data_IF_799167597239
#
_entry.id   IF_799167597239
#
_cell.length_a   1.000
_cell.length_b   1.000
_cell.length_c   1.000
_cell.angle_alpha   90.00
_cell.angle_beta   90.00
_cell.angle_gamma   90.00
#
_symmetry.space_group_name_H-M   'P 1'
#
loop_
_entity.id
_entity.type
_entity.pdbx_description
1 polymer ?
#
# COMPACT_ATOMS: atom_id res chain seq x y z
N UNK A 1 11.11 -31.13 9.93
CA UNK A 1 12.23 -30.48 9.61
C UNK A 1 12.84 -31.36 8.15
N UNK A 2 13.11 -30.42 7.78
CA UNK A 2 13.91 -30.95 6.24
C UNK A 2 15.02 -31.58 6.72
N UNK A 3 15.14 -32.74 6.17
CA UNK A 3 16.38 -33.75 6.83
C UNK A 3 17.61 -33.68 6.04
N UNK A 4 17.33 -32.93 4.55
CA UNK A 4 17.95 -33.30 3.30
C UNK A 4 17.73 -31.62 2.41
N UNK A 5 18.95 -30.96 1.86
CA UNK A 5 19.32 -29.90 1.26
C UNK A 5 17.69 -29.86 0.44
N UNK A 6 17.72 -30.63 -0.39
CA UNK A 6 16.36 -30.42 -1.41
C UNK A 6 15.43 -30.54 -0.74
N UNK A 7 15.13 -31.16 0.20
CA UNK A 7 13.61 -30.89 1.17
C UNK A 7 13.57 -29.35 1.61
N UNK A 8 14.88 -28.49 2.48
CA UNK A 8 14.46 -27.14 2.15
C UNK A 8 14.66 -26.73 1.29
N UNK A 9 15.26 -26.53 0.04
CA UNK A 9 14.73 -25.78 -0.86
C UNK A 9 13.63 -26.06 -1.59
N UNK A 10 12.94 -27.55 -1.49
CA UNK A 10 11.16 -27.34 -1.71
C UNK A 10 10.66 -26.78 -1.00
N UNK A 11 11.07 -26.70 0.22
CA UNK A 11 9.65 -25.99 1.75
C UNK A 11 9.99 -24.48 1.33
N UNK A 12 11.32 -24.00 1.06
CA UNK A 12 11.39 -22.31 0.72
C UNK A 12 10.99 -22.40 -0.60
N UNK A 13 10.76 -22.93 -1.40
CA UNK A 13 9.83 -22.65 -2.83
C UNK A 13 8.32 -22.52 -2.89
N UNK A 14 8.10 -23.67 -1.63
CA UNK A 14 6.52 -23.53 -1.47
C UNK A 14 6.27 -22.50 -0.91
N UNK A 15 6.93 -21.76 -0.12
CA UNK A 15 6.63 -20.86 0.87
C UNK A 15 6.52 -19.07 -0.46
N UNK A 16 7.18 -19.08 -1.51
CA UNK A 16 7.00 -17.86 -2.17
C UNK A 16 5.61 -17.12 -2.35
N UNK A 17 4.36 -18.17 -2.34
CA UNK A 17 3.13 -17.37 -2.71
C UNK A 17 2.72 -16.85 -1.60
N UNK A 18 3.02 -17.24 -0.40
CA UNK A 18 2.92 -16.65 1.02
C UNK A 18 4.00 -15.51 1.11
N UNK A 19 4.88 -15.47 0.71
CA UNK A 19 5.91 -14.53 0.83
C UNK A 19 5.39 -13.19 -0.21
N UNK A 20 5.05 -13.60 -1.53
CA UNK A 20 4.48 -12.77 -2.53
C UNK A 20 3.17 -11.94 -1.98
N UNK A 21 2.32 -12.27 -1.76
CA UNK A 21 1.24 -12.14 -0.62
C UNK A 21 1.40 -10.78 0.28
N UNK A 22 2.41 -11.05 1.28
CA UNK A 22 2.77 -10.47 2.65
C UNK A 22 3.43 -8.62 1.46
N UNK A 23 4.36 -9.08 0.72
CA UNK A 23 5.41 -7.94 0.24
C UNK A 23 3.87 -7.25 -0.33
N UNK A 24 2.98 -7.78 -1.31
CA UNK A 24 2.34 -7.01 -1.63
C UNK A 24 1.32 -6.05 -1.12
N UNK A 25 0.88 -6.80 0.24
CA UNK A 25 0.28 -6.42 1.21
C UNK A 25 0.87 -5.49 2.45
N UNK A 26 2.29 -5.29 2.50
CA UNK A 26 2.72 -4.63 2.89
C UNK A 26 3.28 -3.25 2.16
N UNK A 27 2.95 -3.37 0.47
CA UNK A 27 3.16 -2.18 0.08
C UNK A 27 2.20 -1.75 -0.16
N UNK A 28 0.78 -1.69 -0.12
CA UNK A 28 -0.53 -1.27 -0.08
C UNK A 28 -0.87 -0.77 1.21
N UNK A 29 -0.16 -1.34 2.50
CA UNK A 29 -0.90 -0.94 3.60
C UNK A 29 -0.26 -0.37 4.27
N UNK A 30 -0.70 0.43 5.75
CA UNK A 30 -0.41 1.09 6.60
C UNK A 30 0.96 -0.25 7.71
N UNK A 31 2.08 0.30 7.83
CA UNK A 31 3.01 -0.57 8.47
C UNK A 31 2.65 -1.02 10.06
N UNK A 32 1.87 -1.85 10.12
CA UNK A 32 1.90 -3.02 11.73
C UNK A 32 3.09 -3.57 11.46
N UNK A 33 3.67 -4.05 12.50
CA UNK A 33 4.69 -5.07 12.95
C UNK A 33 3.78 -5.91 13.35
N UNK A 34 4.11 -6.95 12.51
CA UNK A 34 3.25 -8.39 13.08
C UNK A 34 4.23 -8.95 14.04
N UNK A 35 3.69 -9.29 15.13
CA UNK A 35 4.62 -10.55 15.68
C UNK A 35 5.54 -11.52 14.57
N UNK A 36 6.62 -11.88 15.04
CA UNK A 36 7.09 -12.72 14.27
C UNK A 36 6.63 -14.21 14.10
N UNK A 37 5.45 -14.74 14.88
CA UNK A 37 4.65 -15.75 14.45
C UNK A 37 3.73 -15.80 13.87
N UNK A 38 2.59 -14.66 13.88
CA UNK A 38 1.72 -14.24 13.28
C UNK A 38 2.53 -13.80 11.07
N UNK A 39 3.69 -13.21 11.57
CA UNK A 39 4.26 -13.12 10.17
C UNK A 39 4.38 -14.65 9.54
N UNK A 40 5.10 -15.45 10.06
CA UNK A 40 5.35 -16.83 9.55
C UNK A 40 4.14 -17.18 9.56
N UNK A 41 3.42 -17.60 10.21
CA UNK A 41 1.84 -17.92 10.55
C UNK A 41 1.25 -17.82 8.63
N UNK A 42 0.86 -16.33 8.48
CA UNK A 42 0.61 -15.74 7.75
C UNK A 42 1.44 -16.24 6.27
N UNK A 43 2.40 -16.41 6.27
CA UNK A 43 3.18 -16.71 4.43
C UNK A 43 2.77 -18.41 4.30
N UNK A 44 3.10 -19.32 5.81
CA UNK A 44 2.60 -20.63 5.44
C UNK A 44 1.00 -20.82 5.17
N UNK A 45 0.02 -20.04 6.04
CA UNK A 45 -1.44 -19.79 5.67
C UNK A 45 -1.63 -19.74 4.20
N UNK A 46 -1.44 -18.95 3.73
CA UNK A 46 -1.47 -17.68 2.36
C UNK A 46 -0.56 -18.96 1.42
N UNK A 47 0.25 -19.51 1.47
CA UNK A 47 1.11 -20.27 0.97
C UNK A 47 0.15 -21.90 0.71
N UNK A 48 -0.16 -22.37 1.54
CA UNK A 48 -1.12 -23.47 1.65
C UNK A 48 -2.36 -23.41 1.11
N UNK A 49 -3.41 -22.52 1.19
CA UNK A 49 -4.27 -21.85 0.81
C UNK A 49 -4.45 -21.97 -0.60
N UNK A 50 -3.33 -20.86 -1.38
CA UNK A 50 -3.17 -20.55 -2.88
C UNK A 50 -2.93 -21.78 -3.47
N UNK A 51 -1.62 -22.42 -3.20
CA UNK A 51 -1.47 -23.92 -3.65
C UNK A 51 -2.42 -24.85 -3.72
N UNK A 52 -3.95 -24.80 -2.47
CA UNK A 52 -4.60 -25.82 -2.51
C UNK A 52 -5.47 -25.33 -3.45
N UNK A 53 -5.53 -24.09 -3.79
CA UNK A 53 -6.88 -23.94 -4.85
C UNK A 53 -6.06 -23.73 -5.76
N UNK A 54 -4.94 -23.45 -6.37
CA UNK A 54 -4.35 -23.79 -7.79
C UNK A 54 -4.51 -25.15 -7.96
N UNK A 55 -4.55 -26.80 -7.40
CA UNK A 55 -4.50 -27.61 -7.09
C UNK A 55 -5.46 -28.28 -7.52
N UNK A 56 -6.43 -27.90 -7.13
CA UNK A 56 -7.83 -27.95 -7.11
C UNK A 56 -8.34 -27.55 -8.27
N UNK A 57 -7.96 -26.14 -8.98
CA UNK A 57 -8.16 -25.85 -10.74
C UNK A 57 -7.86 -26.84 -11.31
N UNK A 58 -6.31 -27.04 -11.01
CA UNK A 58 -5.86 -28.33 -12.20
C UNK A 58 -6.46 -29.32 -12.22
N UNK A 59 -7.21 -29.78 -10.92
CA UNK A 59 -7.67 -31.22 -11.05
C UNK A 59 -9.55 -31.21 -11.64
N UNK A 60 -9.68 -30.14 -11.58
CA UNK A 60 -10.75 -29.79 -12.60
C UNK A 60 -10.22 -29.93 -14.49
N UNK A 61 -9.16 -29.44 -14.42
CA UNK A 61 -9.10 -29.01 -15.81
C UNK A 61 -8.33 -30.44 -16.03
N UNK A 62 -7.42 -30.94 -15.20
CA UNK A 62 -7.04 -32.62 -15.80
C UNK A 62 -8.60 -33.36 -15.82
N UNK A 63 -9.52 -33.19 -15.03
CA UNK A 63 -10.95 -33.83 -15.41
C UNK A 63 -11.47 -33.84 -17.02
N UNK A 64 -11.39 -32.51 -17.31
CA UNK A 64 -11.75 -32.05 -18.27
C UNK A 64 -10.91 -32.40 -19.80
N UNK A 65 -9.45 -32.31 -19.39
CA UNK A 65 -8.79 -31.99 -20.54
C UNK A 65 -7.67 -32.94 -20.65
N UNK A 66 -8.07 -33.96 -20.20
CA UNK A 66 -6.70 -35.14 -19.56
C UNK A 66 -5.23 -35.30 -20.62
N UNK A 67 -5.55 -34.88 -21.96
CA UNK A 67 -4.05 -35.21 -22.54
C UNK A 67 -4.16 -34.09 -22.78
N UNK A 68 -4.11 -32.96 -21.83
CA UNK A 68 -3.02 -31.60 -21.69
C UNK A 68 -2.31 -31.48 -20.55
N UNK A 69 -2.52 -32.55 -19.96
CA UNK A 69 -2.09 -32.51 -18.07
C UNK A 69 -1.30 -33.64 -17.81
N UNK A 70 -0.48 -33.89 -17.09
CA UNK A 70 0.53 -34.63 -16.89
C UNK A 70 -0.05 -35.56 -16.19
N UNK A 71 0.21 -37.07 -16.62
CA UNK A 71 -0.60 -37.84 -15.75
C UNK A 71 -0.02 -38.64 -14.43
N UNK A 72 -0.76 -37.74 -13.40
CA UNK A 72 -0.69 -37.76 -12.07
C UNK A 72 -0.53 -39.52 -11.22
N UNK A 73 -1.96 -40.02 -12.13
CA UNK A 73 -2.38 -41.54 -11.52
C UNK A 73 -0.92 -42.36 -12.02
N UNK A 74 -0.43 -42.21 -13.05
CA UNK A 74 0.78 -42.65 -13.22
C UNK A 74 2.21 -42.34 -12.57
N UNK A 75 2.09 -41.50 -12.19
CA UNK A 75 3.11 -40.91 -11.63
C UNK A 75 2.96 -41.51 -9.76
N UNK A 76 1.81 -41.69 -9.69
CA UNK A 76 1.71 -42.01 -8.25
C UNK A 76 2.39 -43.41 -8.37
N UNK A 77 1.65 -44.12 -9.58
CA UNK A 77 1.83 -45.97 -9.48
C UNK A 77 3.18 -45.62 -9.87
N UNK A 78 3.36 -45.47 -10.90
CA UNK A 78 4.97 -46.04 -11.35
C UNK A 78 5.96 -45.23 -10.92
N UNK A 79 6.13 -43.86 -10.28
CA UNK A 79 7.01 -43.17 -9.61
C UNK A 79 8.19 -42.53 -10.35
N UNK A 80 9.26 -42.82 -10.03
CA UNK A 80 10.53 -42.44 -10.44
C UNK A 80 10.80 -42.76 -12.17
N UNK A 81 10.65 -44.07 -12.49
CA UNK A 81 10.56 -44.40 -14.05
C UNK A 81 9.51 -43.59 -14.71
N UNK A 82 8.45 -42.80 -14.62
CA UNK A 82 7.58 -42.23 -15.06
C UNK A 82 8.22 -40.63 -15.05
N UNK A 83 8.73 -40.30 -13.54
CA UNK A 83 9.53 -38.62 -13.62
C UNK A 83 10.87 -38.75 -14.42
N UNK A 84 11.59 -39.84 -14.75
CA UNK A 84 12.87 -39.41 -15.85
C UNK A 84 12.23 -39.65 -17.29
N UNK A 85 11.38 -40.00 -17.09
CA UNK A 85 10.63 -40.20 -18.38
C UNK A 85 10.61 -38.62 -19.00
N UNK A 86 8.87 -38.06 -18.05
CA UNK A 86 8.91 -36.77 -18.38
C UNK A 86 9.09 -35.94 -17.43
N UNK A 87 10.36 -35.35 -17.15
CA UNK A 87 11.15 -35.12 -16.38
C UNK A 87 10.85 -33.30 -16.97
N UNK A 88 11.51 -32.64 -18.36
CA UNK A 88 10.80 -31.92 -18.68
C UNK A 88 9.45 -31.38 -18.72
N UNK A 89 8.24 -32.26 -18.83
CA UNK A 89 6.84 -31.65 -18.42
C UNK A 89 6.79 -31.66 -17.36
N UNK A 90 6.94 -32.25 -16.14
CA UNK A 90 6.83 -32.14 -14.75
C UNK A 90 7.12 -30.88 -14.10
N UNK A 91 8.53 -30.38 -14.74
CA UNK A 91 9.42 -29.28 -14.33
C UNK A 91 8.73 -27.50 -14.53
N UNK A 92 7.45 -28.37 -16.19
CA UNK A 92 6.89 -26.87 -16.63
C UNK A 92 5.84 -26.79 -15.93
N UNK A 93 5.15 -28.06 -15.45
CA UNK A 93 3.93 -27.77 -14.92
C UNK A 93 4.27 -27.22 -13.49
N UNK A 94 5.12 -27.88 -12.83
CA UNK A 94 5.15 -27.50 -11.19
C UNK A 94 5.57 -26.37 -11.35
N UNK A 95 6.66 -25.33 -12.41
CA UNK A 95 7.32 -23.87 -12.51
C UNK A 95 5.72 -23.18 -12.91
N UNK A 96 4.96 -23.40 -13.93
CA UNK A 96 3.24 -23.04 -14.08
C UNK A 96 2.96 -22.91 -12.83
N UNK A 97 2.28 -23.86 -12.48
CA UNK A 97 1.30 -23.87 -11.22
C UNK A 97 1.88 -23.14 -9.99
N UNK A 98 3.03 -23.20 -9.54
CA UNK A 98 3.62 -22.56 -8.72
C UNK A 98 3.67 -20.55 -9.00
N UNK A 99 4.44 -20.54 -10.36
CA UNK A 99 4.04 -19.32 -10.92
C UNK A 99 2.40 -18.83 -10.99
N UNK A 100 1.15 -19.53 -11.07
CA UNK A 100 -0.14 -18.96 -10.93
C UNK A 100 -0.40 -19.16 -9.47
N UNK A 101 0.14 -19.82 -8.59
CA UNK A 101 -0.33 -19.69 -6.87
C UNK A 101 0.02 -18.37 -6.44
N UNK A 102 1.89 -17.92 -7.16
CA UNK A 102 2.22 -16.95 -6.83
C UNK A 102 1.20 -15.75 -7.42
N UNK A 103 0.66 -15.75 -8.37
CA UNK A 103 -0.05 -14.66 -9.13
C UNK A 103 -1.85 -14.59 -8.29
N UNK A 104 -2.16 -15.88 -8.49
CA UNK A 104 -3.53 -15.69 -7.19
C UNK A 104 -3.39 -15.18 -5.80
N UNK A 105 -2.12 -15.32 -5.73
CA UNK A 105 -1.50 -14.83 -3.77
C UNK A 105 -1.61 -13.54 -4.05
N UNK A 106 -0.84 -12.84 -5.21
CA UNK A 106 -0.54 -11.31 -5.49
C UNK A 106 -2.12 -10.77 -5.78
N UNK A 107 -3.27 -11.07 -6.50
CA UNK A 107 -3.88 -10.59 -6.84
C UNK A 107 -5.44 -10.51 -5.32
N UNK A 108 -4.78 -11.82 -5.09
CA UNK A 108 -5.86 -11.90 -3.97
C UNK A 108 -5.19 -10.73 -2.44
N UNK A 109 -3.85 -10.53 -2.57
CA UNK A 109 -3.12 -9.69 -1.66
C UNK A 109 -3.88 -7.96 -2.20
N UNK A 110 -3.82 -7.73 -3.73
CA UNK A 110 -4.46 -6.62 -4.16
C UNK A 110 -5.79 -6.44 -3.62
N UNK A 111 -6.57 -6.86 -3.84
CA UNK A 111 -7.89 -7.34 -3.67
C UNK A 111 -8.29 -6.87 -2.07
N UNK A 112 -7.65 -7.73 -1.48
CA UNK A 112 -7.66 -7.71 0.06
C UNK A 112 -7.07 -6.65 0.84
N UNK A 113 -6.14 -5.91 0.50
CA UNK A 113 -5.53 -4.73 0.72
C UNK A 113 -7.00 -3.57 0.80
N UNK A 114 -7.57 -3.90 1.72
CA UNK A 114 -9.03 -3.06 2.07
C UNK A 114 -8.00 -1.41 3.21
N UNK A 115 -9.09 -0.51 2.87
CA UNK A 115 -8.23 0.74 3.52
C UNK A 115 -8.51 0.06 5.22
N UNK A 116 -7.19 0.84 5.72
CA UNK A 116 -6.70 0.24 7.17
C UNK A 116 -8.47 1.16 8.05
N UNK A 117 -8.85 0.03 8.83
CA UNK A 117 -10.18 0.60 9.90
C UNK A 117 -9.31 1.72 10.46
N UNK A 118 -9.87 2.75 10.68
CA UNK A 118 -9.77 3.94 11.58
C UNK A 118 -9.21 4.23 12.67
N UNK A 119 -9.14 3.00 13.80
CA UNK A 119 -8.45 2.64 14.60
C UNK A 119 -7.00 2.56 14.73
N UNK A 120 -6.66 2.18 13.43
CA UNK A 120 -5.19 1.22 13.46
C UNK A 120 -4.22 2.46 12.44
N UNK A 121 -4.78 3.62 12.50
CA UNK A 121 -4.19 4.54 11.89
C UNK A 121 -3.47 5.47 12.79
N UNK A 122 -2.13 5.50 12.23
CA UNK A 122 -1.56 6.53 13.16
C UNK A 122 -2.39 7.65 12.82
N UNK A 123 -2.35 8.71 14.26
CA UNK A 123 -2.65 10.13 13.90
C UNK A 123 -2.33 10.88 12.73
N UNK A 124 -0.92 10.62 12.26
CA UNK A 124 -0.16 11.50 11.45
C UNK A 124 -0.61 11.01 10.08
N UNK A 125 -0.71 9.28 9.59
CA UNK A 125 -1.58 9.01 8.75
C UNK A 125 -3.06 9.46 8.44
N UNK A 126 -3.86 9.79 9.19
CA UNK A 126 -5.22 10.67 9.26
C UNK A 126 -4.74 11.85 9.12
N UNK A 127 -4.14 12.71 9.59
CA UNK A 127 -3.25 14.23 9.36
C UNK A 127 -2.51 14.40 7.78
N UNK A 128 -1.75 13.24 7.17
CA UNK A 128 -1.14 13.66 6.31
C UNK A 128 -1.55 13.02 4.99
N UNK A 129 -2.57 11.65 5.26
CA UNK A 129 -2.75 10.85 4.06
C UNK A 129 -4.18 11.13 3.59
N UNK A 130 -4.85 10.67 4.72
CA UNK A 130 -6.07 9.97 4.52
C UNK A 130 -7.23 11.32 4.47
N UNK A 131 -6.98 12.80 5.12
CA UNK A 131 -7.51 13.71 4.85
C UNK A 131 -7.42 14.67 3.54
N UNK A 132 -6.03 14.48 3.11
CA UNK A 132 -6.06 15.32 1.67
C UNK A 132 -4.77 14.60 1.35
N UNK A 133 -4.97 13.32 0.30
CA UNK A 133 -3.98 12.45 0.16
C UNK A 133 -3.60 13.53 -1.16
N UNK A 134 -1.87 12.88 -1.03
CA UNK A 134 -0.78 13.60 -2.52
C UNK A 134 -0.62 15.06 -2.30
N UNK A 135 -1.15 15.93 -1.17
CA UNK A 135 -1.03 16.91 -0.77
C UNK A 135 0.21 17.06 0.21
N UNK A 136 0.99 18.54 0.30
CA UNK A 136 2.38 18.96 0.99
C UNK A 136 1.62 20.12 1.84
N UNK A 137 1.17 19.32 3.33
CA UNK A 137 0.31 20.21 4.39
C UNK A 137 1.39 21.01 4.69
N UNK A 138 1.31 21.89 5.21
CA UNK A 138 2.40 23.01 6.31
C UNK A 138 1.98 22.57 7.62
N UNK A 139 3.10 22.22 8.36
CA UNK A 139 2.94 21.80 9.70
C UNK A 139 3.86 22.60 10.59
N UNK A 140 3.38 22.75 11.93
CA UNK A 140 3.64 23.33 13.03
C UNK A 140 3.68 22.40 13.92
N UNK A 141 5.24 22.24 14.42
CA UNK A 141 5.26 21.50 15.67
C UNK A 141 5.64 22.35 16.82
N UNK A 142 5.25 22.69 17.71
CA UNK A 142 5.51 22.86 18.98
C UNK A 142 6.57 21.69 20.29
N UNK A 143 7.86 21.62 20.48
CA UNK A 143 8.85 20.79 21.13
C UNK A 143 8.23 20.78 22.88
N UNK A 144 9.20 19.90 23.23
CA UNK A 144 9.11 19.86 24.65
C UNK A 144 9.67 21.26 25.34
N UNK A 145 10.63 22.11 24.54
CA UNK A 145 11.74 23.04 25.41
C UNK A 145 10.92 24.11 25.04
N UNK A 146 9.36 24.17 24.63
CA UNK A 146 8.57 25.25 24.09
C UNK A 146 8.65 25.91 22.69
N UNK A 147 10.02 25.52 21.80
CA UNK A 147 10.12 26.27 20.96
C UNK A 147 9.36 25.60 19.75
N UNK A 148 9.08 25.92 18.13
CA UNK A 148 8.57 26.23 17.35
C UNK A 148 8.85 25.71 16.19
N UNK A 149 8.86 25.24 15.31
CA UNK A 149 9.07 24.79 14.03
C UNK A 149 7.83 24.24 13.07
N UNK A 150 8.09 25.56 12.24
CA UNK A 150 7.26 25.07 10.91
C UNK A 150 7.59 24.97 9.71
N UNK A 151 7.14 23.77 8.93
CA UNK A 151 7.74 23.61 7.19
C UNK A 151 6.39 23.34 6.82
N UNK A 152 6.75 22.70 5.64
CA UNK A 152 5.61 21.99 4.58
C UNK A 152 6.46 20.48 4.91
N UNK A 153 5.31 19.68 4.49
CA UNK A 153 5.62 18.22 5.16
C UNK A 153 5.78 17.53 3.49
N UNK A 154 7.75 17.04 3.76
CA UNK A 154 8.34 16.26 2.60
C UNK A 154 7.92 14.76 3.10
N UNK A 155 8.49 14.10 3.78
CA UNK A 155 8.07 12.82 4.38
C UNK A 155 7.89 12.60 6.08
N UNK A 156 7.31 11.47 6.63
CA UNK A 156 6.92 11.08 7.75
C UNK A 156 7.27 9.32 7.69
N UNK A 157 7.63 9.10 9.30
CA UNK A 157 7.59 7.49 9.26
C UNK A 157 6.20 7.07 9.08
N UNK A 158 5.64 6.28 8.81
CA UNK A 158 4.95 5.16 8.33
C UNK A 158 4.06 4.44 9.15
N UNK A 159 4.99 4.07 9.85
CA UNK A 159 4.51 3.16 11.09
C UNK A 159 3.66 3.60 12.06
N UNK A 160 2.40 2.17 11.68
CA UNK A 160 1.30 2.55 13.17
C UNK A 160 1.27 2.59 14.21
N UNK A 161 2.47 1.65 14.84
CA UNK A 161 2.73 1.74 16.06
C UNK A 161 2.84 3.34 16.32
N UNK A 162 2.57 3.59 17.67
CA UNK A 162 2.45 4.83 18.41
C UNK A 162 4.29 5.09 19.00
N UNK A 163 5.24 4.77 18.29
CA UNK A 163 6.75 4.74 18.81
C UNK A 163 7.20 6.14 18.54
N UNK A 164 7.83 6.22 20.00
CA UNK A 164 8.80 7.60 20.16
C UNK A 164 9.77 7.79 19.17
N UNK A 165 10.59 7.00 18.60
CA UNK A 165 11.33 6.86 17.21
C UNK A 165 11.03 7.40 16.08
N UNK A 166 9.37 7.69 15.85
CA UNK A 166 9.37 8.33 14.48
C UNK A 166 9.71 9.55 14.56
N UNK A 167 10.24 10.02 13.26
CA UNK A 167 10.72 11.41 12.58
C UNK A 167 9.69 12.04 11.71
N UNK A 168 9.77 13.05 11.74
CA UNK A 168 9.03 14.08 10.46
C UNK A 168 9.90 15.02 9.59
N UNK A 169 9.70 15.05 8.19
CA UNK A 169 11.00 15.79 7.67
C UNK A 169 10.23 16.85 7.12
N UNK A 170 10.75 18.12 7.71
CA UNK A 170 10.02 19.59 7.04
C UNK A 170 10.86 20.24 6.34
N UNK A 171 10.44 20.72 4.69
CA UNK A 171 11.03 21.26 3.82
C UNK A 171 10.44 22.46 4.15
N UNK A 172 11.07 23.51 2.86
CA UNK A 172 11.21 24.97 2.70
C UNK A 172 9.21 25.18 2.56
N UNK A 173 8.75 26.57 3.25
CA UNK A 173 9.01 27.22 3.90
C UNK A 173 9.41 26.96 5.28
N UNK A 174 10.47 27.13 6.00
CA UNK A 174 10.60 26.64 7.48
C UNK A 174 11.00 28.06 7.91
N UNK A 175 10.09 28.09 9.39
CA UNK A 175 9.94 28.95 10.42
C UNK A 175 10.74 28.63 11.47
N UNK A 176 11.08 29.33 12.62
CA UNK A 176 11.75 28.51 13.90
C UNK A 176 11.38 30.00 14.88
N UNK A 177 10.70 28.75 16.08
CA UNK A 177 11.26 30.19 17.24
C UNK A 177 12.08 29.08 18.03
N UNK A 178 12.70 29.94 18.87
CA UNK A 178 13.44 29.30 20.02
C UNK A 178 12.41 29.52 21.32
N UNK A 179 13.36 28.48 22.36
CA UNK A 179 12.49 28.81 23.91
C UNK A 179 12.33 29.49 24.19
N UNK A 180 11.14 30.16 24.80
CA UNK A 180 10.73 31.54 25.35
C UNK A 180 10.87 33.04 24.38
N UNK A 181 10.96 32.92 22.89
CA UNK A 181 10.69 33.48 22.04
C UNK A 181 9.57 33.69 21.23
N UNK A 182 8.90 35.34 21.71
CA UNK A 182 7.92 35.74 21.15
C UNK A 182 7.10 35.14 19.47
N UNK A 183 8.10 35.51 18.90
CA UNK A 183 7.76 35.55 17.13
C UNK A 183 8.91 34.55 16.62
N UNK A 184 8.03 33.49 15.82
CA UNK A 184 8.97 32.96 14.77
C UNK A 184 9.35 33.04 13.97
N UNK A 185 10.39 33.31 12.94
CA UNK A 185 11.60 33.41 12.06
C UNK A 185 11.92 32.65 11.02
N UNK A 186 11.74 33.21 9.82
CA UNK A 186 12.19 32.68 8.48
C UNK A 186 13.43 31.52 8.70
N UNK A 187 13.84 30.72 8.58
CA UNK A 187 14.84 30.02 9.05
C UNK A 187 15.74 29.59 7.42
N UNK A 188 17.03 29.88 7.74
CA UNK A 188 17.37 29.81 6.04
C UNK A 188 17.96 28.66 6.22
N UNK A 189 17.43 27.16 6.16
CA UNK A 189 17.85 26.00 5.55
C UNK A 189 16.83 25.31 4.90
N UNK A 190 17.08 24.65 3.73
CA UNK A 190 16.33 23.79 3.07
C UNK A 190 15.28 22.39 3.68
N UNK A 191 15.74 21.76 4.76
CA UNK A 191 15.10 21.02 5.37
C UNK A 191 15.67 20.91 6.95
N UNK A 192 14.23 20.33 7.63
CA UNK A 192 14.79 19.82 9.27
C UNK A 192 13.90 18.39 9.14
N UNK A 193 14.45 17.89 10.38
CA UNK A 193 14.29 16.67 10.81
C UNK A 193 13.82 16.80 12.28
N UNK A 194 12.36 16.18 12.97
CA UNK A 194 11.83 16.60 14.08
C UNK A 194 11.70 15.40 14.88
N UNK A 195 12.22 14.66 15.90
CA UNK A 195 11.68 13.52 16.74
C UNK A 195 10.76 13.86 17.09
N UNK A 196 9.86 12.54 16.87
CA UNK A 196 8.72 12.73 17.25
C UNK A 196 8.32 12.49 19.23
N UNK A 197 9.50 12.15 19.89
CA UNK A 197 9.74 12.38 21.26
C UNK A 197 9.52 13.30 22.11
N UNK A 198 10.34 14.78 20.93
CA UNK A 198 10.28 15.95 21.20
C UNK A 198 8.70 16.91 20.56
N UNK A 199 7.88 16.28 20.49
CA UNK A 199 6.91 17.04 19.53
C UNK A 199 5.88 16.81 20.74
N UNK A 200 5.51 18.11 21.50
CA UNK A 200 4.30 18.18 22.54
C UNK A 200 2.87 17.92 22.00
N UNK A 201 2.89 18.67 20.78
CA UNK A 201 2.12 19.13 19.76
C UNK A 201 2.00 19.69 18.29
N UNK A 202 1.08 19.46 17.02
CA UNK A 202 1.36 19.53 15.95
C UNK A 202 -0.01 19.90 15.42
N UNK A 203 0.03 21.24 14.39
CA UNK A 203 -0.67 21.72 13.91
C UNK A 203 -0.41 21.76 12.55
N UNK A 204 -1.57 21.37 11.69
CA UNK A 204 -1.56 21.20 10.11
C UNK A 204 -2.47 22.10 9.93
N UNK A 205 -2.08 22.49 8.83
CA UNK A 205 -2.98 23.70 7.76
C UNK A 205 -3.08 22.91 6.23
N UNK A 206 -4.11 22.78 5.82
CA UNK A 206 -4.09 22.21 4.29
C UNK A 206 -4.21 23.00 3.67
N UNK A 207 -3.29 23.35 2.25
CA UNK A 207 -3.58 23.79 1.58
C UNK A 207 -5.10 24.72 1.16
N UNK A 208 -5.59 25.35 0.68
CA UNK A 208 -7.05 25.45 -0.02
C UNK A 208 -7.06 24.83 -1.17
N UNK A 209 -8.02 23.94 -0.68
CA UNK A 209 -8.81 23.20 -2.30
C UNK A 209 -9.00 24.45 -3.19
N UNK A 210 -8.18 24.68 -4.59
CA UNK A 210 -8.83 25.74 -5.61
C UNK A 210 -10.04 25.44 -5.80
N UNK A 211 -10.72 26.78 -5.55
CA UNK A 211 -12.32 27.07 -5.67
C UNK A 211 -12.50 26.36 -7.73
N UNK A 212 -13.73 25.53 -7.68
CA UNK A 212 -13.99 25.60 -8.72
C UNK A 212 -13.87 26.85 -10.13
N UNK A 213 -12.95 26.68 -10.42
CA UNK A 213 -12.98 28.13 -11.15
C UNK A 213 -14.64 28.52 -12.14
N UNK A 214 -15.22 29.86 -10.90
CA UNK A 214 -16.49 29.97 -11.33
C UNK A 214 -16.49 30.17 -12.79
N UNK A 215 -17.45 29.22 -13.16
CA UNK A 215 -18.70 29.98 -14.25
C UNK A 215 -18.63 30.96 -14.64
N UNK A 216 -17.49 31.16 -15.31
CA UNK A 216 -17.10 32.85 -16.08
C UNK A 216 -18.44 33.16 -16.79
N UNK A 217 -19.22 34.03 -15.87
CA UNK A 217 -20.33 35.02 -16.04
C UNK A 217 -20.73 35.31 -17.88
N UNK A 218 -21.65 34.71 -18.54
CA UNK A 218 -22.37 35.00 -19.67
C UNK A 218 -23.07 35.82 -19.50
N UNK A 219 -22.82 36.80 -18.96
CA UNK A 219 -23.69 38.31 -19.00
C UNK A 219 -23.12 39.16 -19.81
N UNK A 220 -23.45 39.36 -20.92
CA UNK A 220 -23.25 40.54 -21.62
C UNK A 220 -23.43 39.75 -23.60
N UNK A 221 -24.22 39.97 -23.85
CA UNK A 221 -24.94 40.07 -25.49
C UNK A 221 -26.19 39.30 -25.70
N UNK A 222 -27.33 40.79 -25.38
CA UNK A 222 -28.69 40.60 -25.84
C UNK A 222 -29.58 41.81 -25.82
N UNK A 223 -29.11 43.23 -26.01
CA UNK A 223 -29.46 44.17 -26.40
C UNK A 223 -29.90 44.75 -27.34
N UNK A 224 -30.98 44.91 -28.51
CA UNK A 224 -30.77 44.95 -30.00
C UNK A 224 -31.90 45.38 -30.16
N UNK A 225 -32.73 45.83 -29.59
CA UNK A 225 -34.56 46.39 -30.44
C UNK A 225 -34.34 46.75 -31.87
N UNK A 226 -35.36 46.80 -32.65
CA UNK A 226 -36.61 47.45 -32.94
C UNK A 226 -37.68 46.93 -33.58
N UNK A 227 -39.18 47.24 -32.69
CA UNK A 227 -40.15 47.80 -33.44
C UNK A 227 -41.44 47.32 -33.71
N UNK A 228 -42.54 47.75 -33.14
CA UNK A 228 -43.71 47.77 -34.27
C UNK A 228 -44.36 46.43 -34.39
N UNK A 229 -45.98 46.13 -33.32
CA UNK A 229 -47.16 46.48 -33.70
C UNK A 229 -48.08 46.69 -33.10
N UNK A 230 -49.08 47.18 -32.98
CA UNK A 230 -50.36 47.89 -31.96
C UNK A 230 -51.51 46.82 -32.79
N UNK A 231 -52.44 46.34 -32.11
CA UNK A 231 -53.90 46.15 -32.21
C UNK A 231 -54.40 44.61 -31.49
N UNK A 232 -55.92 45.05 -30.71
CA UNK A 232 -56.57 44.27 -30.27
C UNK A 232 -56.71 42.43 -29.22
N UNK A 233 -57.51 42.13 -28.95
CA UNK A 233 -58.66 42.85 -28.45
C UNK A 233 -58.97 42.49 -27.20
#
# INVERSE_FOLDING_TARGET
MPTTVTGLVLLVVLLLPGLAFVIVRERRGSERRPTPFRETGTVVFCSVLTELAVLAVFGVVRGLLPHLTPDVGRLVREGAPYAQAHYAELVWWAGGLLSAACALAVAAAAVTAGVPHSSAMSAWWVMFEKWYPGESPLVGCVLEDGSYVEGRLASFNVSSDDLPDRDLVLVEPLKYRAPGAVDAQDFPWGSVCVSARRIVSMFVSYPLAPEPEGETEREGEAEGTPGSAAVAS
#
